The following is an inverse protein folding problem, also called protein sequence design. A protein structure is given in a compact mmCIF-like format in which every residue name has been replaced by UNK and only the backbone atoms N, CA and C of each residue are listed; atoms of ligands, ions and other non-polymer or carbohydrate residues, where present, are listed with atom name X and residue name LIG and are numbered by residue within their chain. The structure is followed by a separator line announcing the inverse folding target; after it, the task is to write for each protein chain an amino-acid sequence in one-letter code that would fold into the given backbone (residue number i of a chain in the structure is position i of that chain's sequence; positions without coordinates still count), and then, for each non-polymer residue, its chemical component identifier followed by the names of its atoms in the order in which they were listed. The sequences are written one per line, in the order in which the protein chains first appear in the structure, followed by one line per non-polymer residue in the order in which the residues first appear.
data_IF_955899427363
#
_entry.id   IF_955899427363
#
_cell.length_a   1.000
_cell.length_b   1.000
_cell.length_c   1.000
_cell.angle_alpha   90.00
_cell.angle_beta   90.00
_cell.angle_gamma   90.00
#
_symmetry.space_group_name_H-M   'P 1'
#
loop_
_entity.id
_entity.type
_entity.pdbx_description
1 polymer ?
#
# COMPACT_ATOMS: atom_id res chain seq x y z
N UNK A 1 -0.04 -29.26 -0.37
CA UNK A 1 -1.10 -28.97 -1.63
C UNK A 1 -1.08 -26.92 -1.67
N UNK A 2 -0.03 -26.90 -3.18
CA UNK A 2 -0.04 -25.10 -3.73
C UNK A 2 -1.31 -24.70 -3.87
N UNK A 3 -1.47 -23.86 -2.96
CA UNK A 3 -2.88 -23.06 -3.21
C UNK A 3 -2.69 -21.65 -3.38
N UNK A 4 -2.45 -21.75 -5.14
CA UNK A 4 -1.98 -20.61 -6.09
C UNK A 4 -2.74 -19.18 -5.45
N UNK A 5 -1.97 -18.63 -4.51
CA UNK A 5 -2.16 -17.44 -3.47
C UNK A 5 -1.29 -16.40 -3.62
N UNK A 6 -0.92 -15.64 -2.67
CA UNK A 6 -0.25 -14.33 -2.67
C UNK A 6 0.91 -15.03 -1.54
N UNK A 7 0.41 -15.85 -0.70
CA UNK A 7 1.20 -16.84 0.45
C UNK A 7 2.57 -17.88 -0.38
N UNK A 8 1.78 -18.76 -1.29
CA UNK A 8 2.62 -19.22 -2.12
C UNK A 8 3.92 -18.63 -2.95
N UNK A 9 3.20 -17.80 -3.50
CA UNK A 9 4.62 -16.45 -4.26
C UNK A 9 5.54 -15.36 -3.20
N UNK A 10 4.89 -15.27 -1.86
CA UNK A 10 6.03 -14.94 -0.68
C UNK A 10 6.93 -16.26 -0.82
N UNK A 11 6.22 -17.59 -0.64
CA UNK A 11 7.26 -18.55 -0.15
C UNK A 11 8.34 -18.80 -1.21
N UNK A 12 8.06 -18.30 -3.01
CA UNK A 12 8.66 -18.85 -3.34
C UNK A 12 9.72 -17.56 -3.40
N UNK A 13 9.54 -16.11 -3.61
CA UNK A 13 10.21 -15.02 -3.64
C UNK A 13 10.75 -14.61 -2.61
N UNK A 14 10.18 -14.90 -1.52
CA UNK A 14 10.60 -14.20 0.11
C UNK A 14 11.98 -14.43 0.08
N UNK A 15 13.21 -14.98 -0.55
CA UNK A 15 14.52 -15.01 0.13
C UNK A 15 15.49 -14.33 -1.05
N UNK A 16 14.32 -12.88 -1.90
CA UNK A 16 15.08 -12.43 -3.24
C UNK A 16 14.81 -11.19 -3.17
N UNK A 17 15.52 -10.50 -2.86
CA UNK A 17 15.57 -9.09 -2.41
C UNK A 17 15.29 -7.87 -3.69
N UNK A 18 15.05 -6.86 -3.64
CA UNK A 18 14.77 -6.00 -4.27
C UNK A 18 15.54 -5.08 -5.19
N UNK A 19 17.25 -5.47 -4.85
CA UNK A 19 18.20 -5.17 -5.83
C UNK A 19 18.56 -6.36 -6.91
N UNK A 20 18.24 -7.63 -6.16
CA UNK A 20 17.90 -9.15 -7.50
C UNK A 20 17.24 -8.60 -8.02
N UNK A 21 15.86 -8.54 -7.90
CA UNK A 21 14.46 -8.57 -8.65
C UNK A 21 14.02 -7.65 -8.13
N UNK A 22 13.25 -6.35 -9.13
CA UNK A 22 12.97 -5.15 -9.04
C UNK A 22 11.32 -5.59 -8.45
N UNK A 23 10.53 -4.84 -8.34
CA UNK A 23 9.34 -4.48 -7.76
C UNK A 23 8.67 -5.18 -8.79
N UNK A 24 7.58 -5.79 -8.91
CA UNK A 24 6.81 -5.99 -10.05
C UNK A 24 5.50 -5.78 -9.55
N UNK A 25 4.76 -6.72 -10.52
CA UNK A 25 2.79 -6.66 -10.02
C UNK A 25 2.43 -7.78 -9.11
N UNK A 26 3.09 -8.29 -8.94
CA UNK A 26 2.80 -9.12 -7.53
C UNK A 26 3.25 -9.03 -6.11
N UNK A 27 4.38 -8.35 -5.81
CA UNK A 27 4.75 -7.41 -5.20
C UNK A 27 3.81 -6.13 -4.53
N UNK A 28 3.29 -5.53 -5.65
CA UNK A 28 2.04 -4.62 -5.48
C UNK A 28 0.97 -5.19 -5.27
N UNK A 29 1.04 -6.49 -4.99
CA UNK A 29 -0.53 -6.89 -5.06
C UNK A 29 -0.18 -7.47 -3.39
N UNK A 30 1.09 -7.37 -3.30
CA UNK A 30 1.32 -7.89 -1.72
C UNK A 30 0.92 -6.49 -0.93
N UNK A 31 1.41 -5.75 -1.35
CA UNK A 31 1.44 -4.00 -0.91
C UNK A 31 -0.03 -4.00 -0.44
N UNK A 32 -0.51 -4.07 -1.40
CA UNK A 32 -2.29 -4.08 -2.00
C UNK A 32 -3.16 -4.78 -0.49
N UNK A 33 -2.78 -5.89 -0.35
CA UNK A 33 -3.26 -6.30 0.49
C UNK A 33 -2.50 -6.23 1.97
N UNK A 34 -1.38 -6.00 2.40
CA UNK A 34 -0.81 -5.34 3.02
C UNK A 34 -1.52 -4.17 4.01
N UNK A 35 -2.02 -3.29 3.18
CA UNK A 35 -2.97 -2.05 3.38
C UNK A 35 -4.26 -2.36 4.24
N UNK A 36 -4.98 -3.61 4.35
CA UNK A 36 -5.80 -4.00 4.83
C UNK A 36 -4.57 -4.53 6.29
N UNK A 37 -4.06 -4.09 7.07
CA UNK A 37 -3.50 -4.76 8.39
C UNK A 37 -3.97 -3.25 8.87
N UNK A 38 -4.56 -3.47 10.12
CA UNK A 38 -5.72 -2.52 11.20
C UNK A 38 -3.99 -1.90 11.64
N UNK A 39 -3.68 -0.12 11.06
CA UNK A 39 -2.82 0.31 11.88
C UNK A 39 -3.27 1.90 12.83
N UNK A 40 -4.37 1.45 13.02
CA UNK A 40 -4.92 2.94 13.30
C UNK A 40 -4.87 2.86 15.14
N UNK A 41 -4.33 1.93 15.43
CA UNK A 41 -4.10 1.71 17.05
C UNK A 41 -2.32 2.24 17.34
N UNK A 42 -1.53 2.10 16.22
CA UNK A 42 0.08 2.63 16.27
C UNK A 42 -0.16 3.88 16.57
N UNK A 43 0.78 3.81 17.69
CA UNK A 43 1.26 5.15 18.39
C UNK A 43 1.78 5.87 16.95
N UNK A 44 0.87 6.86 17.04
CA UNK A 44 1.33 8.37 16.45
C UNK A 44 3.27 8.81 16.45
N UNK A 45 4.17 8.33 16.59
CA UNK A 45 5.58 8.51 16.61
C UNK A 45 6.05 10.01 15.63
N UNK A 46 6.50 10.81 15.97
CA UNK A 46 6.73 11.92 14.92
C UNK A 46 7.42 11.63 13.99
N UNK A 47 7.96 10.58 13.49
CA UNK A 47 8.42 10.44 12.13
C UNK A 47 7.73 9.29 11.38
N UNK A 48 6.46 8.94 11.64
CA UNK A 48 5.18 8.01 10.73
C UNK A 48 6.45 7.01 9.97
N UNK A 49 7.57 5.96 10.32
CA UNK A 49 7.94 5.44 9.25
C UNK A 49 8.36 4.26 10.39
N UNK A 50 8.06 2.86 10.16
CA UNK A 50 8.69 1.67 10.53
C UNK A 50 8.79 0.65 9.29
N UNK A 51 9.64 -0.31 9.66
CA UNK A 51 10.25 -1.65 8.93
C UNK A 51 9.17 -2.38 9.14
N UNK A 52 8.68 -3.28 7.66
CA UNK A 52 7.48 -4.65 8.01
C UNK A 52 8.12 -5.01 9.25
N UNK A 53 9.23 -5.09 9.29
CA UNK A 53 9.88 -6.44 10.89
C UNK A 53 8.84 -5.56 11.82
N UNK A 54 9.20 -4.27 12.12
CA UNK A 54 9.06 -3.65 13.32
C UNK A 54 7.43 -3.71 13.97
N UNK A 55 6.58 -3.80 12.49
CA UNK A 55 5.23 -3.37 12.58
C UNK A 55 4.90 -4.92 12.63
N UNK A 56 5.52 -5.93 12.37
CA UNK A 56 5.54 -7.17 12.85
C UNK A 56 5.27 -7.91 14.41
N UNK A 57 6.32 -6.70 14.72
CA UNK A 57 6.32 -7.07 16.28
C UNK A 57 5.83 -6.43 17.20
N UNK A 58 4.99 -5.07 16.50
CA UNK A 58 4.03 -4.21 17.21
C UNK A 58 2.72 -5.10 17.15
N UNK A 59 1.99 -5.41 15.87
CA UNK A 59 1.29 -5.97 15.61
C UNK A 59 0.92 -7.61 15.91
N UNK A 60 1.62 -8.27 15.32
CA UNK A 60 1.74 -10.16 15.40
C UNK A 60 2.31 -10.43 16.63
N UNK A 61 3.24 -9.95 16.99
CA UNK A 61 3.77 -10.70 18.54
C UNK A 61 3.46 -10.58 19.26
N UNK A 62 2.41 -8.81 19.34
CA UNK A 62 1.94 -8.87 20.76
C UNK A 62 -0.04 -9.44 20.54
N UNK A 63 -0.19 -9.82 19.59
CA UNK A 63 -1.61 -10.39 19.25
C UNK A 63 -2.37 -9.49 18.92
N UNK A 64 -2.03 -7.96 18.35
CA UNK A 64 -2.98 -7.09 18.02
C UNK A 64 -3.25 -6.95 16.88
N UNK A 65 -2.64 -8.17 15.86
CA UNK A 65 -2.87 -8.00 14.68
C UNK A 65 -4.48 -8.42 14.40
N UNK A 66 -4.77 -7.29 13.88
CA UNK A 66 -6.14 -7.47 12.66
C UNK A 66 -6.15 -7.04 11.44
N UNK A 67 -6.81 -7.93 10.61
CA UNK A 67 -6.92 -7.40 9.07
C UNK A 67 -8.88 -6.97 9.10
N UNK A 68 -8.50 -5.77 8.73
CA UNK A 68 -10.15 -5.23 8.07
C UNK A 68 -10.69 -5.25 7.01
N UNK A 69 -9.98 -6.55 5.93
CA UNK A 69 -9.87 -6.95 4.88
C UNK A 69 -11.42 -7.74 4.76
N UNK A 70 -12.32 -8.15 4.02
CA UNK A 70 -13.10 -9.59 3.84
C UNK A 70 -12.46 -10.56 3.15
N UNK A 71 -12.40 -11.50 4.40
CA UNK A 71 -11.55 -12.81 3.71
C UNK A 71 -11.38 -13.49 5.27
N UNK A 72 -10.90 -14.39 5.37
CA UNK A 72 -10.91 -15.65 6.09
C UNK A 72 -9.62 -15.17 7.17
N UNK A 73 -9.48 -14.66 8.45
CA UNK A 73 -8.42 -13.78 9.43
C UNK A 73 -7.17 -14.67 9.28
N UNK A 74 -7.49 -15.97 10.01
CA UNK A 74 -6.33 -16.57 9.99
C UNK A 74 -5.39 -16.39 8.97
N UNK A 75 -5.88 -17.02 7.28
CA UNK A 75 -5.10 -16.91 6.31
C UNK A 75 -4.37 -15.43 6.10
N UNK A 76 -5.20 -14.28 6.33
CA UNK A 76 -4.63 -13.19 6.11
C UNK A 76 -3.31 -12.61 7.60
N UNK A 77 -3.76 -13.30 8.65
CA UNK A 77 -2.51 -13.60 10.01
C UNK A 77 -1.61 -14.37 9.47
N UNK A 78 -1.57 -15.61 8.46
CA UNK A 78 -0.61 -16.17 8.49
C UNK A 78 0.21 -15.46 6.97
N UNK A 79 -0.50 -14.88 6.27
CA UNK A 79 0.30 -14.08 4.96
C UNK A 79 0.63 -12.95 5.95
N UNK A 80 0.09 -12.31 6.42
CA UNK A 80 0.90 -10.84 7.58
C UNK A 80 2.32 -11.48 7.90
N UNK A 81 2.08 -12.47 8.78
CA UNK A 81 3.33 -13.19 9.31
C UNK A 81 4.47 -13.75 8.31
N UNK A 82 4.11 -14.45 7.43
CA UNK A 82 5.02 -14.84 6.18
C UNK A 82 5.71 -13.67 5.46
N UNK A 83 4.70 -12.33 5.06
CA UNK A 83 5.43 -11.33 4.37
C UNK A 83 6.12 -10.26 5.34
N UNK A 84 6.05 -10.46 6.53
CA UNK A 84 6.81 -9.47 7.49
C UNK A 84 8.17 -9.83 7.88
N UNK A 85 8.36 -11.47 7.88
CA UNK A 85 9.17 -12.58 7.93
C UNK A 85 10.10 -12.65 6.88
N UNK A 86 9.90 -12.63 5.76
CA UNK A 86 10.69 -12.67 4.30
C UNK A 86 11.94 -11.78 4.89
N UNK A 87 13.15 -12.06 3.71
CA UNK A 87 14.12 -11.24 3.28
C UNK A 87 13.83 -10.36 2.52
N UNK A 88 12.86 -10.59 1.35
CA UNK A 88 12.50 -9.59 0.59
C UNK A 88 11.57 -8.19 1.12
N UNK A 89 10.77 -8.60 1.80
CA UNK A 89 9.75 -7.60 2.32
C UNK A 89 9.98 -7.11 3.53
N UNK A 90 11.08 -7.69 4.85
CA UNK A 90 11.13 -7.45 6.18
C UNK A 90 11.45 -6.17 6.37
N UNK A 91 12.47 -5.45 5.47
CA UNK A 91 13.25 -4.47 5.04
C UNK A 91 12.71 -3.52 4.68
N UNK A 92 11.27 -3.77 3.90
CA UNK A 92 10.64 -2.52 3.37
C UNK A 92 9.97 -1.32 4.75
N UNK A 93 10.32 -0.39 4.39
CA UNK A 93 10.03 0.96 5.02
C UNK A 93 8.18 1.05 4.85
N UNK A 94 7.20 1.13 6.09
CA UNK A 94 5.91 1.28 5.98
C UNK A 94 5.92 2.94 6.02
N UNK A 95 5.59 3.84 5.32
CA UNK A 95 5.87 5.53 5.87
C UNK A 95 4.38 6.25 5.18
N UNK A 96 4.80 7.30 5.91
CA UNK A 96 3.15 8.30 5.52
C UNK A 96 1.84 7.82 5.66
N UNK A 97 1.36 6.56 6.48
CA UNK A 97 -0.01 6.19 6.61
C UNK A 97 -0.84 7.78 6.89
N UNK A 98 -1.82 7.50 6.39
CA UNK A 98 -3.32 8.41 6.58
C UNK A 98 -4.60 7.29 7.15
N UNK A 99 -5.14 7.93 8.06
CA UNK A 99 -6.48 6.95 8.11
C UNK A 99 -7.35 8.28 8.36
N UNK A 100 -8.98 7.76 7.93
CA UNK A 100 -9.68 8.49 8.35
C UNK A 100 -11.48 7.77 8.09
N UNK A 101 -12.03 8.07 9.03
CA UNK A 101 -13.08 7.38 9.27
C UNK A 101 -14.28 8.50 9.57
N UNK A 102 -15.68 8.81 9.20
CA UNK A 102 -16.04 9.66 9.25
C UNK A 102 -17.74 9.29 8.58
N UNK A 103 -18.56 8.60 9.51
CA UNK A 103 -19.76 8.46 9.54
C UNK A 103 -20.54 9.18 8.73
N UNK A 104 -20.55 10.94 9.35
CA UNK A 104 -21.26 12.02 8.54
C UNK A 104 -21.04 12.49 7.41
N UNK A 105 -19.48 12.12 6.82
CA UNK A 105 -19.36 12.37 5.41
C UNK A 105 -19.01 11.11 4.41
N UNK A 106 -19.70 9.98 5.26
CA UNK A 106 -20.00 8.69 4.30
C UNK A 106 -18.10 8.36 4.33
N UNK A 107 -17.72 8.38 4.84
CA UNK A 107 -15.73 8.24 4.80
C UNK A 107 -15.22 7.26 4.71
N UNK A 108 -14.79 6.35 4.58
CA UNK A 108 -13.62 5.26 4.79
C UNK A 108 -12.10 5.37 4.07
N UNK A 109 -11.46 6.48 4.65
CA UNK A 109 -9.81 6.30 3.48
C UNK A 109 -9.00 6.25 4.38
N UNK A 110 -7.87 4.99 3.65
CA UNK A 110 -6.26 4.88 4.20
C UNK A 110 -5.71 4.31 3.11
N UNK A 111 -5.00 5.20 3.09
CA UNK A 111 -3.52 5.12 2.37
C UNK A 111 -2.01 5.00 3.13
N UNK A 112 -1.20 4.56 2.26
CA UNK A 112 0.11 4.61 3.08
C UNK A 112 1.29 4.16 1.88
N UNK A 113 2.93 4.39 2.38
CA UNK A 113 3.57 4.49 1.31
C UNK A 113 4.66 3.06 1.65
N UNK A 114 5.19 2.13 0.99
CA UNK A 114 5.74 1.04 0.80
C UNK A 114 7.05 1.59 0.56
N UNK A 115 8.20 2.04 0.90
CA UNK A 115 9.51 2.33 0.84
C UNK A 115 10.59 1.12 0.53
N UNK A 116 11.14 0.51 -0.65
CA UNK A 116 11.71 -0.12 -0.91
C UNK A 116 13.47 0.28 -0.79
N UNK A 117 14.54 -0.49 -0.26
CA UNK A 117 16.02 0.26 -0.35
C UNK A 117 16.46 0.07 -1.54
N UNK A 118 16.42 -0.07 -2.88
CA UNK A 118 16.83 -0.73 -3.92
C UNK A 118 16.12 0.91 -4.43
N UNK A 119 17.36 1.17 -5.56
CA UNK A 119 17.06 2.50 -6.53
C UNK A 119 16.79 1.14 -7.81
N UNK A 120 15.98 1.53 -8.69
CA UNK A 120 15.13 0.99 -9.91
C UNK A 120 16.71 1.29 -11.05
N UNK A 121 17.72 0.47 -11.16
CA UNK A 121 17.93 0.36 -12.65
C UNK A 121 17.59 0.45 -13.63
N UNK A 122 16.74 0.42 -14.02
CA UNK A 122 15.50 0.01 -15.26
C UNK A 122 15.47 1.17 -16.14
N UNK A 123 16.07 1.12 -17.77
CA UNK A 123 16.50 1.85 -18.24
C UNK A 123 15.54 2.77 -18.93
N UNK A 124 14.30 2.79 -18.27
CA UNK A 124 13.14 3.33 -18.99
C UNK A 124 12.65 4.58 -18.52
N UNK A 125 13.69 5.34 -17.88
CA UNK A 125 13.13 6.69 -17.56
C UNK A 125 14.27 7.22 -17.79
N UNK A 126 14.10 8.30 -18.51
CA UNK A 126 15.86 9.63 -19.21
C UNK A 126 15.68 10.68 -17.96
N UNK A 127 15.10 10.59 -16.43
CA UNK A 127 14.83 11.15 -15.55
C UNK A 127 15.84 10.80 -14.52
N UNK A 128 16.26 9.48 -14.39
CA UNK A 128 16.38 8.91 -12.73
C UNK A 128 17.24 9.31 -12.42
N UNK A 129 17.75 10.37 -11.30
CA UNK A 129 18.67 10.26 -10.14
C UNK A 129 19.04 8.94 -9.98
N UNK A 130 20.86 8.37 -9.79
CA UNK A 130 21.04 7.09 -9.41
C UNK A 130 20.31 7.21 -7.80
N UNK A 131 20.07 6.19 -7.49
CA UNK A 131 20.08 5.94 -6.13
C UNK A 131 18.54 6.33 -5.56
N UNK A 132 17.70 6.70 -6.26
CA UNK A 132 16.62 7.12 -5.83
C UNK A 132 15.36 6.06 -5.42
N UNK A 133 14.76 6.24 -4.22
CA UNK A 133 14.21 5.22 -3.79
C UNK A 133 12.70 5.15 -4.25
N UNK A 134 12.60 3.93 -4.46
CA UNK A 134 10.91 3.16 -4.92
C UNK A 134 10.09 3.29 -3.47
N UNK A 135 8.76 3.46 -3.95
CA UNK A 135 7.79 3.37 -2.81
C UNK A 135 6.78 2.81 -4.00
N UNK A 136 5.65 2.13 -3.07
CA UNK A 136 4.67 1.66 -3.66
C UNK A 136 3.26 2.55 -3.00
N UNK A 137 2.41 3.27 -3.25
CA UNK A 137 1.43 4.27 -2.47
C UNK A 137 0.44 3.39 -2.75
N UNK A 138 0.21 2.60 -1.74
CA UNK A 138 -1.48 1.61 -1.37
C UNK A 138 -2.68 2.35 -0.87
N UNK A 139 -3.39 2.42 -1.98
CA UNK A 139 -5.31 2.57 -1.23
C UNK A 139 -5.19 1.37 -0.99
N UNK A 140 -5.91 1.37 0.83
CA UNK A 140 -6.73 0.18 1.15
C UNK A 140 -8.35 0.27 0.58
N UNK A 141 -8.78 -0.66 -0.01
CA UNK A 141 -10.38 -1.09 -0.27
C UNK A 141 -11.26 -0.76 0.85
N UNK A 142 -12.16 -1.48 1.03
CA UNK A 142 -13.38 -1.05 1.95
C UNK A 142 -13.20 -2.22 2.66
N UNK A 143 -13.41 -1.71 4.12
CA UNK A 143 -13.58 -2.86 4.96
C UNK A 143 -15.23 -3.28 5.54
N UNK A 144 -15.27 -3.71 6.15
CA UNK A 144 -16.56 -4.68 6.62
C UNK A 144 -17.97 -3.35 7.08
N UNK A 145 -17.13 -2.26 7.26
CA UNK A 145 -18.40 -1.14 7.17
C UNK A 145 -19.33 -0.90 6.62
N UNK A 146 -20.81 -0.92 6.86
CA UNK A 146 -21.97 0.14 6.01
C UNK A 146 -21.04 1.66 5.43
N UNK A 147 -20.27 2.08 6.39
CA UNK A 147 -20.19 3.43 5.62
C UNK A 147 -19.28 3.15 4.42
N UNK A 148 -18.09 2.40 4.49
CA UNK A 148 -17.28 1.81 3.61
C UNK A 148 -17.96 1.22 2.09
N UNK A 149 -18.85 0.54 2.58
CA UNK A 149 -19.58 0.01 1.35
C UNK A 149 -20.75 0.83 1.03
N UNK A 150 -21.21 1.84 1.54
CA UNK A 150 -21.88 3.19 1.21
C UNK A 150 -21.21 3.83 -0.14
N UNK A 151 -20.04 4.23 0.63
CA UNK A 151 -19.36 5.28 -0.19
C UNK A 151 -18.59 4.34 -1.65
N UNK A 152 -18.73 2.96 -1.55
CA UNK A 152 -18.34 2.39 -2.64
C UNK A 152 -19.46 2.35 -3.70
N UNK A 153 -20.72 2.12 -3.16
CA UNK A 153 -21.87 2.34 -4.33
C UNK A 153 -21.84 4.35 -4.84
N UNK A 154 -21.11 5.36 -4.12
CA UNK A 154 -21.58 6.64 -4.74
C UNK A 154 -20.31 6.71 -5.60
N UNK A 155 -19.35 5.78 -5.63
CA UNK A 155 -18.22 5.62 -6.95
C UNK A 155 -19.18 5.77 -8.32
N UNK A 156 -20.38 5.36 -8.76
CA UNK A 156 -21.02 4.60 -9.90
C UNK A 156 -21.75 5.93 -10.20
N UNK A 157 -21.77 7.15 -9.03
CA UNK A 157 -22.58 8.61 -9.58
C UNK A 157 -22.38 9.83 -8.71
N UNK A 158 -21.58 9.71 -8.05
CA UNK A 158 -20.28 10.99 -7.60
C UNK A 158 -18.80 10.68 -7.36
N UNK A 159 -18.71 12.06 -7.37
CA UNK A 159 -16.89 11.78 -6.48
C UNK A 159 -17.05 11.99 -5.43
N UNK A 160 -16.32 11.05 -4.71
CA UNK A 160 -15.99 10.46 -3.05
C UNK A 160 -15.62 11.04 -2.57
N UNK A 161 -15.39 11.29 -1.38
CA UNK A 161 -14.54 11.77 -0.16
C UNK A 161 -13.21 11.14 -0.30
N UNK A 162 -12.96 9.74 -0.32
CA UNK A 162 -11.98 9.61 -0.74
C UNK A 162 -11.20 9.55 -2.26
N UNK A 163 -11.50 9.42 -2.96
CA UNK A 163 -11.05 9.97 -4.37
C UNK A 163 -10.87 11.13 -4.26
N UNK A 164 -11.41 12.19 -3.46
CA UNK A 164 -10.22 13.63 -3.17
C UNK A 164 -9.07 13.64 -2.40
N UNK A 165 -9.28 12.56 -1.11
CA UNK A 165 -8.26 12.37 -0.40
C UNK A 165 -7.43 11.68 -1.07
N UNK A 166 -7.82 10.45 -2.10
CA UNK A 166 -6.62 9.93 -2.87
C UNK A 166 -5.75 11.17 -3.58
N UNK A 167 -6.44 11.90 -4.28
CA UNK A 167 -5.63 12.97 -5.06
C UNK A 167 -4.66 13.68 -4.18
N UNK A 168 -5.49 14.20 -3.19
CA UNK A 168 -4.45 14.54 -2.35
C UNK A 168 -3.18 14.24 -1.55
N UNK A 169 -3.48 12.79 -1.26
CA UNK A 169 -2.30 11.86 -0.35
C UNK A 169 -1.22 12.01 -1.78
N UNK A 170 -1.96 11.29 -2.93
CA UNK A 170 -0.74 11.55 -4.20
C UNK A 170 0.06 12.45 -4.11
N UNK A 171 -0.25 13.93 -4.40
CA UNK A 171 0.42 15.10 -4.52
C UNK A 171 1.49 14.94 -3.01
N UNK A 172 0.78 14.98 -2.25
CA UNK A 172 1.74 14.91 -1.06
C UNK A 172 2.68 13.83 -0.64
N UNK A 173 2.59 12.81 -1.20
CA UNK A 173 3.35 11.55 -1.41
C UNK A 173 4.64 12.32 -2.24
N UNK A 174 4.33 12.49 -3.49
CA UNK A 174 5.14 12.92 -4.87
C UNK A 174 6.30 14.41 -4.57
N UNK A 175 5.54 15.05 -3.41
CA UNK A 175 6.92 15.97 -2.88
C UNK A 175 8.37 15.56 -2.33
N UNK A 176 8.28 14.50 -2.22
CA UNK A 176 9.40 13.48 -2.10
C UNK A 176 10.18 13.14 -2.41
N UNK A 177 11.76 12.79 -2.92
CA UNK A 177 12.02 12.42 -4.18
C UNK A 177 11.80 10.92 -4.23
N UNK A 178 11.85 10.31 -4.92
CA UNK A 178 11.64 9.24 -5.45
C UNK A 178 10.93 8.90 -6.62
N UNK A 179 10.65 7.11 -6.76
CA UNK A 179 10.39 6.23 -7.75
C UNK A 179 9.08 5.96 -7.42
N UNK A 180 7.86 6.69 -8.08
CA UNK A 180 6.47 5.76 -7.61
C UNK A 180 5.45 5.12 -8.60
N UNK A 181 5.09 4.06 -7.76
CA UNK A 181 4.19 2.90 -7.99
C UNK A 181 3.07 3.33 -7.57
N UNK A 182 1.55 3.67 -7.87
CA UNK A 182 0.31 3.55 -7.28
C UNK A 182 -0.99 2.19 -6.94
N UNK A 183 -1.50 1.77 -6.34
CA UNK A 183 -2.21 0.82 -6.23
C UNK A 183 -3.57 0.69 -5.13
N UNK A 184 -3.62 -0.54 -5.54
CA UNK A 184 -4.91 -0.85 -4.29
C UNK A 184 -6.18 -2.08 -4.92
N UNK A 185 -6.26 -2.32 -3.84
CA UNK A 185 -6.79 -3.72 -4.25
C UNK A 185 -8.53 -3.13 -3.88
N UNK A 186 -9.82 -3.96 -4.90
CA UNK A 186 -11.13 -3.54 -4.64
C UNK A 186 -10.90 -1.95 -5.12
N UNK A 187 -12.38 -0.93 -3.99
CA UNK A 187 -12.28 0.35 -3.93
C UNK A 187 -10.70 1.27 -4.05
N UNK A 188 -9.58 0.80 -3.20
CA UNK A 188 -7.98 1.01 -3.29
C UNK A 188 -7.75 1.21 -4.61
N UNK A 189 -8.69 0.33 -5.76
CA UNK A 189 -7.59 -0.11 -7.58
C UNK A 189 -8.39 1.54 -8.15
N UNK A 190 -9.58 1.77 -7.47
CA UNK A 190 -10.45 3.00 -7.89
C UNK A 190 -9.88 3.91 -7.37
N UNK A 191 -9.59 4.41 -5.78
CA UNK A 191 -8.94 5.51 -5.65
C UNK A 191 -7.60 5.69 -6.38
N UNK A 192 -6.71 4.73 -6.73
CA UNK A 192 -5.36 4.65 -7.70
C UNK A 192 -5.41 5.58 -9.07
N UNK A 193 -6.74 4.54 -9.86
CA UNK A 193 -6.83 5.06 -10.87
C UNK A 193 -7.30 6.69 -10.75
N UNK A 194 -7.90 6.70 -9.82
CA UNK A 194 -8.68 8.33 -9.35
C UNK A 194 -7.92 9.07 -9.11
N UNK A 195 -6.74 8.94 -8.84
CA UNK A 195 -5.54 10.15 -8.41
C UNK A 195 -4.60 10.04 -9.43
N UNK A 196 -4.40 8.96 -10.25
CA UNK A 196 -3.29 9.12 -11.37
C UNK A 196 -4.13 9.53 -12.47
N UNK A 197 -5.01 9.71 -12.76
CA UNK A 197 -5.74 10.41 -13.97
C UNK A 197 -5.79 11.89 -13.88
N UNK A 198 -6.31 12.07 -12.54
CA UNK A 198 -6.58 13.64 -12.13
C UNK A 198 -5.93 14.18 -11.49
N UNK A 199 -4.41 13.56 -11.14
CA UNK A 199 -3.52 14.47 -10.53
C UNK A 199 -2.79 15.80 -11.98
N UNK A 200 -1.80 16.70 -11.86
CA UNK A 200 -1.63 17.16 -12.37
C UNK A 200 0.09 16.50 -13.35
N UNK A 201 0.48 17.45 -14.60
CA UNK A 201 1.34 17.00 -14.84
C UNK A 201 2.78 16.50 -14.57
N UNK A 202 3.05 17.69 -13.62
CA UNK A 202 4.42 17.92 -12.68
C UNK A 202 4.60 16.18 -11.90
N UNK A 203 3.18 15.61 -11.06
CA UNK A 203 2.83 14.79 -10.36
C UNK A 203 2.88 13.26 -11.37
N UNK A 204 2.12 13.65 -12.78
CA UNK A 204 2.18 12.46 -13.35
C UNK A 204 3.88 12.02 -14.19
N UNK A 205 4.48 12.92 -14.28
CA UNK A 205 6.22 12.66 -14.87
C UNK A 205 6.50 11.55 -13.52
N UNK A 206 6.04 11.89 -12.37
CA UNK A 206 7.16 10.99 -11.22
C UNK A 206 6.60 9.73 -10.45
N UNK A 207 5.46 9.35 -11.85
CA UNK A 207 4.75 8.04 -11.56
C UNK A 207 4.99 6.80 -12.29
N UNK A 208 5.09 5.82 -12.20
CA UNK A 208 5.85 4.87 -13.24
C UNK A 208 4.42 3.89 -13.58
N UNK A 209 4.97 3.45 -14.65
CA UNK A 209 3.97 2.54 -15.35
C UNK A 209 3.47 1.65 -14.51
N UNK A 210 2.25 1.45 -14.54
CA UNK A 210 1.11 0.39 -13.87
C UNK A 210 2.62 -1.17 -14.13
N UNK A 211 2.32 -1.76 -12.69
CA UNK A 211 2.64 -2.98 -12.61
C UNK A 211 1.64 -3.74 -11.99
#
# INVERSE_FOLDING_TARGET
MYHNNLSDYIWWCGTVTFDKSPLNLFDGMVFSQLAYANIEDLPMSDKKEMTLRELHSRLYQTGKFKNTGLGNAAEAERFFDLVCRSKRFSGVVLENWQTTFSSEEDEQFVAMAFRTQASEADEASEAKEEGAPVRYLAFRGTDDSVVGWKEDFMISFSVTSAQKKALKYLHDALRYNGLYYVGGHSKGANLALYSTCLCDDEDRAQILKPI
#
